data_IF_505725825933
#
_entry.id   IF_505725825933
#
_cell.length_a   1.000
_cell.length_b   1.000
_cell.length_c   1.000
_cell.angle_alpha   90.00
_cell.angle_beta   90.00
_cell.angle_gamma   90.00
#
_symmetry.space_group_name_H-M   'P 1'
#
loop_
_entity.id
_entity.type
_entity.pdbx_description
1 polymer ?
#
# COMPACT_ATOMS: atom_id res chain seq x y z
N UNK A 1 6.02 -27.48 11.32
CA UNK A 1 5.69 -27.53 10.13
C UNK A 1 4.51 -27.14 10.36
N UNK A 2 3.58 -27.66 10.79
CA UNK A 2 2.23 -27.45 10.72
C UNK A 2 1.54 -26.66 11.04
N UNK A 3 2.04 -25.94 12.30
CA UNK A 3 1.86 -24.38 12.91
C UNK A 3 1.78 -23.53 11.55
N UNK A 4 3.18 -23.32 11.10
CA UNK A 4 3.23 -22.05 9.62
C UNK A 4 1.95 -22.57 8.90
N UNK A 5 1.83 -23.65 7.99
CA UNK A 5 0.67 -24.19 7.16
C UNK A 5 -0.30 -23.31 7.86
N UNK A 6 -0.87 -24.18 8.72
CA UNK A 6 -2.32 -23.41 9.81
C UNK A 6 -2.44 -21.99 9.70
N UNK A 7 -1.45 -21.21 9.86
CA UNK A 7 -1.20 -19.55 9.99
C UNK A 7 -1.09 -18.92 8.22
N UNK A 8 -0.61 -20.10 7.39
CA UNK A 8 -0.96 -19.78 6.11
C UNK A 8 -2.24 -19.87 5.29
N UNK A 9 -2.99 -21.33 5.92
CA UNK A 9 -4.43 -21.28 5.39
C UNK A 9 -4.88 -20.17 6.18
N UNK A 10 -4.90 -19.72 7.26
CA UNK A 10 -5.87 -18.83 7.95
C UNK A 10 -5.63 -17.08 7.69
N UNK A 11 -3.99 -17.02 7.11
CA UNK A 11 -3.99 -15.59 6.48
C UNK A 11 -4.76 -15.56 5.13
N UNK A 12 -4.37 -16.35 4.28
CA UNK A 12 -5.04 -16.51 2.50
C UNK A 12 -6.07 -16.58 3.13
N UNK A 13 -7.14 -17.18 4.04
CA UNK A 13 -8.76 -17.25 3.87
C UNK A 13 -8.93 -15.81 4.40
N UNK A 14 -8.63 -15.41 5.26
CA UNK A 14 -8.65 -14.04 5.76
C UNK A 14 -8.40 -13.04 4.68
N UNK A 15 -7.67 -12.93 3.80
CA UNK A 15 -7.53 -11.96 3.06
C UNK A 15 -8.27 -12.25 2.00
N UNK A 16 -8.70 -13.51 1.45
CA UNK A 16 -9.82 -13.61 0.15
C UNK A 16 -10.69 -12.98 0.68
N UNK A 17 -11.19 -13.71 2.12
CA UNK A 17 -12.65 -12.95 2.55
C UNK A 17 -13.01 -11.24 3.06
N UNK A 18 -11.66 -10.63 3.49
CA UNK A 18 -11.50 -8.97 3.69
C UNK A 18 -11.33 -8.54 2.31
N UNK A 19 -10.91 -9.24 0.63
CA UNK A 19 -10.61 -8.53 -0.40
C UNK A 19 -12.16 -8.94 -1.42
N UNK A 20 -13.17 -9.26 -0.94
CA UNK A 20 -14.28 -10.13 -1.58
C UNK A 20 -15.56 -9.77 -0.55
N UNK A 21 -15.05 -8.94 0.48
CA UNK A 21 -15.86 -8.33 1.68
C UNK A 21 -17.56 -7.88 0.63
N UNK A 22 -18.51 -8.15 1.11
CA UNK A 22 -19.35 -7.57 0.53
C UNK A 22 -19.92 -6.27 1.35
N UNK A 23 -21.34 -5.41 0.98
CA UNK A 23 -21.84 -4.52 1.71
C UNK A 23 -22.49 -4.56 3.32
N UNK A 24 -21.73 -4.24 4.78
CA UNK A 24 -21.91 -4.42 5.88
C UNK A 24 -23.68 -4.18 6.03
N UNK A 25 -24.11 -3.09 5.38
CA UNK A 25 -25.36 -2.34 5.54
C UNK A 25 -25.91 -2.82 4.53
N UNK A 26 -26.89 -2.60 4.10
CA UNK A 26 -27.59 -2.96 2.88
C UNK A 26 -27.94 -1.64 2.65
N UNK A 27 -27.30 -0.70 3.18
CA UNK A 27 -27.94 0.86 2.69
C UNK A 27 -26.76 1.88 1.91
N UNK A 28 -27.01 2.22 0.80
CA UNK A 28 -25.36 3.20 0.14
C UNK A 28 -24.87 4.51 0.88
N UNK A 29 -25.95 4.73 1.58
CA UNK A 29 -25.81 6.07 1.94
C UNK A 29 -26.60 7.30 1.13
N UNK A 30 -27.42 8.17 1.59
CA UNK A 30 -28.01 9.20 1.14
C UNK A 30 -26.66 10.46 1.05
N UNK A 31 -26.62 11.31 0.12
CA UNK A 31 -25.74 12.70 -0.50
C UNK A 31 -24.72 12.29 -0.14
N UNK A 32 -23.34 12.93 -0.52
CA UNK A 32 -21.78 12.54 -0.78
C UNK A 32 -21.07 11.55 0.54
N UNK A 33 -21.14 12.84 1.83
CA UNK A 33 -21.23 12.42 2.91
C UNK A 33 -21.74 10.94 3.60
N UNK A 34 -22.88 10.64 2.84
CA UNK A 34 -23.45 9.88 3.58
C UNK A 34 -22.97 7.95 3.00
N UNK A 35 -22.58 8.31 1.81
CA UNK A 35 -22.06 7.41 0.89
C UNK A 35 -20.83 7.85 0.84
N UNK A 36 -19.76 8.65 1.37
CA UNK A 36 -18.32 8.37 2.75
C UNK A 36 -18.21 7.93 3.15
N UNK A 37 -19.40 8.14 4.51
CA UNK A 37 -19.44 6.99 5.54
C UNK A 37 -19.68 5.18 5.38
N UNK A 38 -20.29 5.55 4.60
CA UNK A 38 -20.93 3.90 4.44
C UNK A 38 -19.53 3.39 3.97
N UNK A 39 -19.39 3.93 2.86
CA UNK A 39 -17.88 3.61 1.93
C UNK A 39 -16.37 3.09 3.24
N UNK A 40 -16.54 4.13 3.84
CA UNK A 40 -15.45 4.16 5.46
C UNK A 40 -15.87 2.61 6.13
N UNK A 41 -17.24 2.37 6.33
CA UNK A 41 -17.07 1.74 7.57
C UNK A 41 -17.11 0.25 7.02
N UNK A 42 -17.63 0.24 5.41
CA UNK A 42 -17.27 -1.51 4.92
C UNK A 42 -15.69 -1.35 4.37
N UNK A 43 -14.99 -0.33 3.85
CA UNK A 43 -13.79 -0.77 4.10
C UNK A 43 -13.03 -0.69 5.60
N UNK A 44 -13.02 -0.41 6.18
CA UNK A 44 -12.67 -0.50 7.74
C UNK A 44 -12.09 -1.78 8.11
N UNK A 45 -13.79 -1.73 8.36
CA UNK A 45 -14.28 -3.21 8.77
C UNK A 45 -13.59 -4.37 7.89
N UNK A 46 -13.25 -4.04 6.40
CA UNK A 46 -12.70 -5.44 5.81
C UNK A 46 -11.29 -5.64 5.76
N UNK A 47 -10.58 -4.00 5.39
CA UNK A 47 -9.68 -3.95 5.27
C UNK A 47 -8.45 -3.28 6.57
N UNK A 48 -8.94 -3.14 7.66
CA UNK A 48 -8.19 -2.79 9.19
C UNK A 48 -8.57 -3.76 10.17
N UNK A 49 -10.05 -3.73 10.44
CA UNK A 49 -10.91 -4.61 11.59
C UNK A 49 -10.34 -6.16 11.54
N UNK A 50 -10.88 -6.73 10.55
CA UNK A 50 -10.64 -8.20 10.06
C UNK A 50 -9.16 -8.49 10.20
N UNK A 51 -8.38 -7.80 9.40
CA UNK A 51 -6.97 -8.28 9.45
C UNK A 51 -6.32 -8.24 10.73
N UNK A 52 -6.49 -7.27 11.68
CA UNK A 52 -6.60 -7.24 12.60
C UNK A 52 -7.11 -7.92 14.13
N UNK A 53 -8.09 -8.46 13.54
CA UNK A 53 -8.64 -9.49 14.45
C UNK A 53 -8.06 -10.64 14.51
N UNK A 54 -7.89 -11.16 13.19
CA UNK A 54 -7.14 -12.37 12.82
C UNK A 54 -5.57 -12.26 13.24
N UNK A 55 -4.54 -11.00 13.39
CA UNK A 55 -3.74 -11.24 14.03
C UNK A 55 -3.85 -11.09 15.22
N UNK A 56 -4.89 -10.34 16.20
CA UNK A 56 -5.40 -10.63 17.25
C UNK A 56 -5.69 -12.03 17.97
N UNK A 57 -6.14 -12.59 17.23
CA UNK A 57 -6.25 -14.08 17.32
C UNK A 57 -4.80 -15.01 16.96
N UNK A 58 -4.40 -14.63 16.57
CA UNK A 58 -2.92 -15.63 16.23
C UNK A 58 -1.98 -15.37 17.19
N UNK A 59 -1.62 -13.89 17.42
CA UNK A 59 -0.14 -13.53 18.31
C UNK A 59 -0.74 -12.92 19.22
N UNK A 60 -1.93 -12.75 19.67
CA UNK A 60 -2.60 -12.15 21.09
C UNK A 60 -3.10 -10.05 20.76
N UNK A 61 -3.89 -10.07 20.98
CA UNK A 61 -4.25 -8.15 20.81
C UNK A 61 -3.23 -7.57 20.99
N UNK A 62 -2.15 -7.52 21.90
CA UNK A 62 -1.05 -6.82 22.34
C UNK A 62 -0.52 -6.53 21.14
N UNK A 63 0.33 -7.79 20.09
CA UNK A 63 0.98 -7.23 19.64
C UNK A 63 0.46 -7.61 18.08
N UNK A 64 -0.53 -6.80 17.62
CA UNK A 64 -1.30 -6.53 16.62
C UNK A 64 -0.46 -5.13 15.76
N UNK A 65 -0.04 -4.35 16.45
CA UNK A 65 1.10 -3.43 16.16
C UNK A 65 2.42 -3.81 15.60
N UNK A 66 3.02 -4.50 16.38
CA UNK A 66 4.33 -4.97 16.21
C UNK A 66 4.16 -5.74 14.47
N UNK A 67 2.68 -6.55 14.51
CA UNK A 67 2.83 -7.22 13.57
C UNK A 67 2.29 -6.92 12.98
N UNK A 68 1.76 -5.56 12.64
CA UNK A 68 1.52 -4.80 11.35
C UNK A 68 3.04 -3.67 10.96
N UNK A 69 3.51 -3.56 12.50
CA UNK A 69 4.66 -2.69 12.07
C UNK A 69 4.14 -1.57 12.09
N UNK A 70 3.08 -0.87 12.66
CA UNK A 70 2.51 0.66 12.94
C UNK A 70 3.36 1.21 14.06
N UNK A 71 4.01 0.37 15.01
CA UNK A 71 4.56 1.08 16.41
C UNK A 71 6.31 1.12 15.47
N UNK A 72 6.51 1.13 14.03
CA UNK A 72 7.56 1.53 13.73
C UNK A 72 7.42 3.29 13.60
N UNK A 73 8.32 3.53 13.15
CA UNK A 73 8.88 4.73 12.97
C UNK A 73 7.79 5.57 11.91
N UNK A 74 6.66 6.18 12.24
CA UNK A 74 5.79 7.08 11.44
C UNK A 74 6.14 8.33 10.97
N UNK A 75 6.91 9.06 11.84
CA UNK A 75 8.14 10.02 11.25
C UNK A 75 8.97 9.74 10.15
N UNK A 76 10.04 8.87 10.20
CA UNK A 76 10.82 8.02 9.83
C UNK A 76 9.93 8.13 8.03
N UNK A 77 8.88 7.33 8.44
CA UNK A 77 8.16 6.42 7.01
C UNK A 77 7.52 8.06 6.07
N UNK A 78 6.81 8.92 7.23
CA UNK A 78 6.29 10.35 6.21
C UNK A 78 7.57 11.04 5.82
N UNK A 79 8.47 11.36 6.62
CA UNK A 79 9.31 11.95 5.90
C UNK A 79 10.16 11.34 5.12
N UNK A 80 10.31 9.79 5.07
CA UNK A 80 10.79 9.10 3.26
C UNK A 80 9.71 9.70 2.41
N UNK A 81 8.65 9.86 2.38
CA UNK A 81 7.70 9.62 1.85
C UNK A 81 7.44 11.27 1.23
N UNK A 82 7.91 12.05 1.96
CA UNK A 82 7.19 13.21 1.59
C UNK A 82 8.81 13.55 0.53
N UNK A 83 9.60 13.64 0.77
CA UNK A 83 10.68 13.49 0.03
C UNK A 83 11.24 13.34 -1.08
N UNK A 84 10.98 11.64 -1.27
CA UNK A 84 10.26 10.75 -2.39
C UNK A 84 9.91 11.60 -3.51
N UNK A 85 8.71 11.73 -3.14
CA UNK A 85 7.51 12.27 -3.28
C UNK A 85 7.29 13.54 -4.13
N UNK A 86 7.95 14.19 -3.84
CA UNK A 86 8.59 15.95 -4.73
C UNK A 86 8.93 16.13 -5.86
N UNK A 87 9.28 15.50 -7.02
CA UNK A 87 9.32 15.02 -7.73
C UNK A 87 7.79 14.84 -8.67
N UNK A 88 6.88 14.41 -8.09
CA UNK A 88 5.66 14.25 -8.73
C UNK A 88 4.77 15.43 -7.97
N UNK A 89 4.59 16.15 -6.59
CA UNK A 89 4.16 17.27 -6.84
C UNK A 89 4.93 18.23 -7.59
N UNK A 90 6.36 18.52 -7.57
CA UNK A 90 6.77 19.68 -8.25
C UNK A 90 6.48 20.01 -9.77
N UNK A 91 6.67 18.12 -10.86
CA UNK A 91 6.64 18.36 -11.71
C UNK A 91 5.01 18.03 -11.93
N UNK A 92 3.59 17.52 -11.33
CA UNK A 92 2.74 18.10 -11.52
C UNK A 92 2.01 18.91 -11.75
N UNK A 93 2.36 19.72 -10.13
CA UNK A 93 1.86 21.02 -10.52
C UNK A 93 2.77 22.32 -11.18
N UNK A 94 3.54 22.20 -12.11
CA UNK A 94 4.20 22.56 -13.19
C UNK A 94 3.53 22.51 -14.93
N UNK A 95 3.35 20.88 -14.41
CA UNK A 95 3.15 20.26 -15.65
C UNK A 95 1.37 20.33 -15.89
N UNK A 96 0.83 20.40 -15.05
CA UNK A 96 -0.97 19.32 -15.34
C UNK A 96 -1.64 21.34 -14.61
N UNK A 97 -2.72 20.75 -14.86
CA UNK A 97 -3.94 21.91 -14.41
C UNK A 97 -4.28 21.40 -12.73
N UNK A 98 -4.64 22.68 -11.97
CA UNK A 98 -5.30 21.63 -10.58
C UNK A 98 -6.65 21.23 -10.60
N UNK A 99 -7.22 20.53 -10.09
CA UNK A 99 -8.38 19.62 -10.54
C UNK A 99 -9.09 20.22 -9.86
N UNK A 100 -10.21 20.93 -10.60
CA UNK A 100 -11.59 21.65 -10.50
C UNK A 100 -12.19 21.14 -9.46
N UNK A 101 -12.69 19.44 -10.36
CA UNK A 101 -13.34 18.33 -9.84
C UNK A 101 -12.89 17.85 -8.55
N UNK A 102 -12.80 17.99 -7.51
CA UNK A 102 -11.79 18.05 -6.55
C UNK A 102 -12.89 17.58 -5.51
N UNK A 103 -13.09 16.33 -5.03
CA UNK A 103 -14.03 15.88 -3.87
C UNK A 103 -13.60 15.15 -2.81
N UNK A 104 -14.16 15.57 -1.76
CA UNK A 104 -13.63 14.84 -0.22
C UNK A 104 -13.93 13.61 -0.41
N UNK A 105 -15.17 12.77 -1.09
CA UNK A 105 -14.88 11.61 -1.57
C UNK A 105 -13.39 10.86 -2.30
N UNK A 106 -12.66 12.13 -2.87
CA UNK A 106 -11.53 11.35 -3.42
C UNK A 106 -10.39 11.10 -2.15
N UNK A 107 -10.38 12.53 -2.02
CA UNK A 107 -9.61 12.16 -0.94
C UNK A 107 -9.36 11.22 0.30
N UNK A 108 -10.65 11.42 0.53
CA UNK A 108 -10.70 10.62 1.49
C UNK A 108 -10.76 9.16 1.82
N UNK A 109 -11.55 8.43 0.49
CA UNK A 109 -11.43 7.31 -0.10
C UNK A 109 -10.49 6.50 -0.68
N UNK A 110 -10.06 6.84 -1.93
CA UNK A 110 -9.08 7.19 -3.33
C UNK A 110 -7.70 7.36 -2.52
N UNK A 111 -7.64 8.38 -1.46
CA UNK A 111 -5.97 8.51 -1.00
C UNK A 111 -5.70 7.85 0.33
N UNK A 112 -6.84 8.54 1.90
CA UNK A 112 -6.39 7.74 2.67
C UNK A 112 -7.11 6.44 2.80
N UNK A 113 -7.97 6.58 2.67
CA UNK A 113 -8.50 5.18 3.28
C UNK A 113 -7.48 4.11 2.41
N UNK A 114 -7.46 4.33 0.97
CA UNK A 114 -6.29 3.46 -0.02
C UNK A 114 -5.43 3.12 0.29
N UNK A 115 -4.66 4.45 1.32
CA UNK A 115 -3.09 3.99 1.12
C UNK A 115 -3.72 3.15 2.73
N UNK A 116 -4.30 3.75 4.04
CA UNK A 116 -4.10 2.91 5.19
C UNK A 116 -4.60 1.71 5.28
N UNK A 117 -5.91 1.45 4.28
CA UNK A 117 -6.34 0.02 4.06
C UNK A 117 -5.76 -0.84 3.24
N UNK A 118 -5.01 -0.83 2.22
CA UNK A 118 -4.62 -1.11 1.19
C UNK A 118 -3.36 -1.90 1.89
N UNK A 119 -2.57 -0.51 2.12
CA UNK A 119 -1.14 -1.45 3.17
C UNK A 119 -1.07 -2.18 4.07
N UNK A 120 -2.04 -2.23 5.07
CA UNK A 120 -2.91 -3.02 5.84
C UNK A 120 -2.67 -3.98 5.60
N UNK A 121 -3.74 -4.74 4.69
CA UNK A 121 -4.38 -5.72 3.96
C UNK A 121 -3.13 -6.52 3.68
N UNK A 122 -2.35 -5.95 2.55
CA UNK A 122 -1.45 -6.64 1.34
C UNK A 122 0.13 -6.50 1.99
N UNK A 123 0.41 -5.29 2.90
CA UNK A 123 1.57 -5.16 3.39
C UNK A 123 1.94 -5.64 4.77
N UNK A 124 1.17 -5.15 5.51
CA UNK A 124 1.36 -5.36 6.72
C UNK A 124 0.58 -6.85 7.43
N UNK A 125 -0.54 -7.16 6.70
CA UNK A 125 -1.25 -8.77 6.93
C UNK A 125 -0.59 -9.96 5.90
N UNK A 126 -1.19 -9.51 4.31
CA UNK A 126 -1.10 -10.62 3.60
C UNK A 126 0.62 -11.41 3.26
N UNK A 127 1.58 -10.12 2.79
CA UNK A 127 2.34 -10.20 2.58
C UNK A 127 3.10 -10.21 3.96
N UNK A 128 3.28 -9.58 4.80
CA UNK A 128 4.05 -9.55 5.96
C UNK A 128 4.25 -10.94 6.76
N UNK A 129 2.82 -11.58 7.35
CA UNK A 129 3.09 -12.42 7.64
C UNK A 129 2.88 -13.87 7.04
N UNK A 130 2.92 -13.86 5.84
CA UNK A 130 3.62 -14.84 4.74
C UNK A 130 4.83 -14.99 4.90
N UNK A 131 5.65 -13.99 4.73
CA UNK A 131 7.14 -13.54 4.81
C UNK A 131 7.68 -14.16 5.91
N UNK A 132 7.34 -13.29 7.15
CA UNK A 132 7.84 -13.16 8.45
C UNK A 132 7.54 -14.74 9.32
N UNK A 133 6.24 -14.80 9.39
CA UNK A 133 5.87 -15.69 10.40
C UNK A 133 5.92 -17.04 9.56
N UNK A 134 5.30 -17.18 8.16
CA UNK A 134 5.55 -18.51 7.94
C UNK A 134 6.71 -18.60 6.98
N UNK A 135 7.50 -17.25 7.09
CA UNK A 135 8.69 -17.90 6.08
C UNK A 135 8.98 -18.42 4.67
N UNK A 136 7.84 -17.58 4.24
CA UNK A 136 7.89 -17.93 2.50
C UNK A 136 9.07 -17.24 1.81
N UNK A 137 9.62 -17.31 0.63
CA UNK A 137 10.88 -16.50 0.17
C UNK A 137 10.54 -15.24 -0.26
N UNK A 138 10.72 -14.08 -0.24
CA UNK A 138 10.40 -12.43 -0.71
C UNK A 138 9.44 -12.68 -2.01
N UNK A 139 10.35 -13.70 -3.45
CA UNK A 139 9.65 -13.84 -4.36
C UNK A 139 8.15 -13.84 -4.15
N UNK A 140 8.10 -15.11 -3.06
CA UNK A 140 6.44 -15.93 -3.60
C UNK A 140 5.32 -15.07 -2.79
N UNK A 141 5.86 -14.73 -1.52
CA UNK A 141 5.22 -13.65 -0.56
C UNK A 141 4.89 -12.63 -1.19
N UNK A 142 5.32 -11.81 -2.17
CA UNK A 142 5.81 -10.16 -2.02
C UNK A 142 4.65 -10.92 -4.13
N UNK A 143 5.35 -11.61 -4.85
CA UNK A 143 4.55 -11.89 -6.14
C UNK A 143 3.16 -12.56 -5.73
N UNK A 144 2.60 -12.64 -4.70
CA UNK A 144 1.11 -13.43 -4.28
C UNK A 144 0.39 -12.05 -4.18
N UNK A 145 1.26 -11.25 -2.99
CA UNK A 145 0.35 -10.16 -2.77
C UNK A 145 0.30 -9.24 -4.14
N UNK A 146 1.40 -8.95 -5.17
CA UNK A 146 1.83 -8.28 -6.28
C UNK A 146 0.25 -8.90 -7.03
N UNK A 147 0.36 -9.60 -7.54
CA UNK A 147 -0.57 -10.77 -8.13
C UNK A 147 -2.10 -9.93 -7.99
N UNK A 148 -2.38 -10.57 -6.64
CA UNK A 148 -3.90 -10.02 -5.91
C UNK A 148 -3.99 -8.62 -6.01
N UNK A 149 -3.47 -7.43 -5.46
CA UNK A 149 -3.13 -6.16 -5.83
C UNK A 149 -3.64 -5.77 -8.04
N UNK A 150 -3.09 -6.38 -7.93
CA UNK A 150 -2.52 -6.27 -9.88
C UNK A 150 -4.16 -6.53 -10.38
N UNK A 151 -4.66 -7.83 -9.89
CA UNK A 151 -6.07 -8.12 -10.20
C UNK A 151 -6.83 -7.56 -10.19
N UNK A 152 -6.70 -6.67 -8.97
CA UNK A 152 -7.97 -5.72 -8.17
C UNK A 152 -7.96 -4.15 -8.67
N UNK A 153 -7.28 -4.21 -9.93
CA UNK A 153 -7.34 -3.12 -10.61
C UNK A 153 -7.39 -2.94 -11.99
N UNK A 154 -7.79 -4.59 -11.92
CA UNK A 154 -8.34 -4.53 -13.78
C UNK A 154 -9.26 -4.09 -14.68
N UNK A 155 -10.54 -3.44 -13.20
CA UNK A 155 -11.30 -2.61 -13.73
C UNK A 155 -11.11 -1.04 -14.34
N UNK A 156 -10.14 -0.99 -14.29
CA UNK A 156 -9.74 0.51 -14.38
C UNK A 156 -9.28 0.40 -16.12
N UNK A 157 -9.05 -0.92 -16.64
CA UNK A 157 -8.86 -1.05 -18.07
C UNK A 157 -9.89 -0.93 -19.09
N UNK A 158 -9.75 -0.34 -20.33
CA UNK A 158 -10.80 -0.45 -21.22
C UNK A 158 -10.14 -0.80 -22.29
N UNK A 159 -9.88 -2.45 -22.45
CA UNK A 159 -9.51 -3.49 -23.62
C UNK A 159 -7.75 -3.63 -23.22
N UNK A 160 -7.91 -4.58 -23.96
CA UNK A 160 -6.82 -5.58 -23.54
C UNK A 160 -5.37 -5.03 -23.10
N UNK A 161 -4.87 -3.91 -24.53
CA UNK A 161 -4.07 -3.57 -23.94
C UNK A 161 -3.85 -2.73 -22.65
N UNK A 162 -4.90 -1.73 -21.94
CA UNK A 162 -4.68 -1.12 -21.22
C UNK A 162 -4.65 -1.99 -20.14
N UNK A 163 -5.91 -2.97 -20.03
CA UNK A 163 -5.90 -3.52 -18.91
C UNK A 163 -4.41 -4.37 -18.50
N UNK A 164 -3.84 -4.96 -19.49
CA UNK A 164 -2.40 -5.30 -19.34
C UNK A 164 -1.44 -4.75 -18.50
N UNK A 165 -1.63 -3.29 -18.81
CA UNK A 165 -0.40 -2.10 -18.72
C UNK A 165 -0.70 -2.05 -17.73
N UNK A 166 -2.07 -1.94 -16.86
CA UNK A 166 -2.74 -1.41 -15.59
C UNK A 166 -2.11 -2.46 -14.40
N UNK A 167 -2.61 -3.48 -14.97
CA UNK A 167 -2.00 -4.96 -14.08
C UNK A 167 -0.14 -5.23 -14.28
N UNK A 168 0.33 -4.61 -14.56
CA UNK A 168 1.96 -4.17 -14.99
C UNK A 168 2.51 -3.99 -13.94
N UNK A 169 1.54 -2.06 -14.13
CA UNK A 169 2.21 -0.92 -13.44
C UNK A 169 1.61 -1.28 -12.08
N UNK A 170 0.53 -2.14 -11.54
CA UNK A 170 -0.26 -2.19 -10.37
C UNK A 170 0.92 -2.83 -9.82
N UNK A 171 0.88 -4.23 -10.34
CA UNK A 171 1.52 -5.22 -9.90
C UNK A 171 3.56 -5.26 -9.36
N UNK A 172 4.39 -4.45 -10.47
CA UNK A 172 5.09 -3.64 -10.41
C UNK A 172 5.18 -2.65 -8.96
N UNK A 173 4.49 -2.07 -8.66
CA UNK A 173 3.84 -1.21 -7.47
C UNK A 173 4.23 -1.77 -6.41
N UNK A 174 3.05 -2.79 -6.27
CA UNK A 174 2.96 -3.74 -5.33
C UNK A 174 4.06 -4.64 -5.05
N UNK A 175 4.84 -4.78 -5.43
CA UNK A 175 6.50 -5.75 -5.14
C UNK A 175 7.13 -4.69 -4.70
N UNK A 176 7.56 -3.14 -5.37
CA UNK A 176 8.06 -2.45 -4.73
C UNK A 176 7.51 -1.63 -3.40
N UNK A 177 6.23 -1.86 -3.01
CA UNK A 177 6.06 -1.73 -1.92
C UNK A 177 6.21 -2.13 -0.72
N UNK A 178 6.39 -3.70 -1.35
CA UNK A 178 6.68 -5.24 -0.55
C UNK A 178 7.85 -4.95 0.28
N UNK A 179 9.15 -4.66 -0.76
CA UNK A 179 10.45 -4.37 -0.78
C UNK A 179 10.23 -3.35 -0.07
N UNK A 180 9.70 -1.96 0.08
CA UNK A 180 9.98 -1.01 0.81
C UNK A 180 9.66 -1.54 2.33
N UNK A 181 8.80 -2.17 2.67
CA UNK A 181 8.09 -2.56 3.47
C UNK A 181 9.03 -3.16 4.97
N UNK A 182 9.64 -4.39 3.44
CA UNK A 182 10.69 -5.30 4.62
C UNK A 182 12.07 -4.82 4.90
N UNK A 183 12.49 -3.65 3.63
CA UNK A 183 13.68 -2.72 3.80
C UNK A 183 13.71 -1.95 4.68
N UNK A 184 12.60 -1.32 5.25
CA UNK A 184 12.49 -0.28 6.56
C UNK A 184 12.17 -1.18 7.38
N UNK A 185 12.49 -2.20 7.74
CA UNK A 185 12.40 -2.77 8.96
C UNK A 185 11.15 -3.23 9.47
N UNK A 186 9.89 -4.05 8.49
CA UNK A 186 8.25 -3.82 8.63
C UNK A 186 7.70 -2.35 9.57
N UNK A 187 8.10 -1.46 8.68
CA UNK A 187 7.62 0.06 8.95
C UNK A 187 6.68 0.05 7.59
N UNK A 188 5.20 0.30 8.39
CA UNK A 188 3.84 0.27 7.57
C UNK A 188 3.97 1.72 7.38
N UNK A 189 4.14 2.65 8.04
CA UNK A 189 4.28 4.26 7.51
C UNK A 189 4.83 4.37 6.11
N UNK A 190 6.22 3.75 6.10
CA UNK A 190 7.08 3.90 4.70
C UNK A 190 5.78 3.57 3.44
N UNK A 191 5.18 2.28 3.18
CA UNK A 191 4.77 2.40 2.11
C UNK A 191 3.00 3.03 2.14
N UNK A 192 2.31 2.99 3.78
CA UNK A 192 1.61 3.79 3.79
C UNK A 192 1.44 5.62 2.91
N UNK A 193 2.47 6.14 3.73
CA UNK A 193 3.04 7.62 3.25
C UNK A 193 2.96 7.99 1.66
N UNK A 194 3.95 7.14 1.39
CA UNK A 194 4.12 6.66 -0.07
C UNK A 194 3.06 6.58 -1.22
N UNK A 195 2.22 5.84 -0.39
CA UNK A 195 0.27 5.51 -1.56
C UNK A 195 -0.14 6.90 -1.26
N UNK A 196 -0.49 6.88 -0.20
CA UNK A 196 -0.99 8.57 0.07
C UNK A 196 -0.71 9.63 -0.69
N UNK A 197 0.68 9.82 -0.30
CA UNK A 197 1.04 11.50 -1.26
C UNK A 197 1.32 10.75 -2.37
N UNK A 198 1.21 10.10 -3.41
CA UNK A 198 1.03 9.72 -4.81
C UNK A 198 -0.36 9.90 -4.76
N UNK A 199 -0.75 8.97 -4.35
CA UNK A 199 -2.81 8.97 -4.88
C UNK A 199 -2.92 10.69 -4.88
N UNK A 200 -2.63 11.39 -3.90
CA UNK A 200 -2.78 12.82 -3.28
C UNK A 200 -2.66 13.68 -3.94
N UNK A 201 -1.21 13.37 -4.61
CA UNK A 201 -0.73 14.56 -5.99
C UNK A 201 -1.41 13.83 -7.24
N UNK A 202 -1.56 12.55 -7.63
CA UNK A 202 -2.44 12.53 -8.74
C UNK A 202 -3.27 12.43 -8.73
N UNK A 203 -4.72 12.47 -7.42
CA UNK A 203 -6.06 13.84 -7.61
C UNK A 203 -5.82 15.02 -7.73
N UNK A 204 -4.86 15.65 -7.11
CA UNK A 204 -4.95 17.27 -7.03
C UNK A 204 -4.87 17.75 -8.14
N UNK A 205 -3.73 17.16 -9.21
CA UNK A 205 -3.25 17.46 -10.17
C UNK A 205 -4.39 16.54 -11.24
N UNK A 206 -4.58 17.24 -12.41
CA UNK A 206 -5.45 16.31 -13.64
C UNK A 206 -4.36 15.67 -14.34
N UNK A 207 -3.51 14.73 -13.80
CA UNK A 207 -2.71 13.37 -14.37
C UNK A 207 -2.81 12.57 -15.05
N UNK A 208 -4.30 11.52 -14.87
CA UNK A 208 -4.86 11.05 -15.70
C UNK A 208 -6.23 10.08 -14.91
N UNK A 209 -6.51 9.60 -15.64
CA UNK A 209 -7.80 8.92 -15.69
C UNK A 209 -7.53 7.40 -15.27
N UNK A 210 -6.77 6.63 -15.13
CA UNK A 210 -6.56 5.75 -14.36
C UNK A 210 -5.13 5.52 -13.76
N UNK A 211 -5.06 4.39 -13.06
CA UNK A 211 -3.36 3.95 -12.69
C UNK A 211 -2.19 3.82 -13.76
N UNK A 212 -2.26 3.42 -14.80
CA UNK A 212 -1.91 3.95 -16.20
C UNK A 212 -1.04 4.88 -16.45
N UNK A 213 -1.83 6.06 -16.27
CA UNK A 213 -1.08 7.64 -16.74
C UNK A 213 -0.91 7.77 -17.99
N UNK A 214 -0.62 9.14 -18.29
CA UNK A 214 0.22 9.20 -19.47
C UNK A 214 2.10 9.35 -19.05
N UNK A 215 2.88 8.94 -20.44
CA UNK A 215 4.33 8.98 -19.94
C UNK A 215 4.68 10.13 -19.52
N UNK A 216 4.73 11.68 -19.49
CA UNK A 216 5.33 12.26 -18.82
C UNK A 216 5.07 12.11 -16.82
N UNK A 217 3.69 11.80 -16.67
CA UNK A 217 3.23 11.59 -15.20
C UNK A 217 4.49 10.46 -14.84
N UNK A 218 4.19 8.84 -15.69
CA UNK A 218 5.40 8.40 -15.02
C UNK A 218 6.87 8.80 -14.86
N UNK A 219 6.86 9.43 -15.79
CA UNK A 219 8.63 9.83 -15.36
C UNK A 219 8.77 10.61 -13.78
N UNK A 220 7.80 11.26 -13.57
CA UNK A 220 8.23 11.85 -12.07
C UNK A 220 7.52 10.64 -11.17
N UNK A 221 6.85 9.54 -11.28
CA UNK A 221 6.76 8.32 -11.01
C UNK A 221 8.20 7.46 -10.74
N UNK A 222 8.87 7.36 -11.74
CA UNK A 222 9.81 6.79 -12.33
C UNK A 222 11.08 7.25 -11.22
N UNK A 223 11.04 8.56 -11.09
CA UNK A 223 11.80 9.90 -10.09
C UNK A 223 11.55 8.94 -8.67
N UNK A 224 10.58 9.17 -8.46
CA UNK A 224 9.79 8.74 -6.59
C UNK A 224 10.59 7.63 -6.62
N UNK A 225 10.38 6.42 -7.58
CA UNK A 225 10.66 5.02 -7.04
C UNK A 225 12.35 5.41 -7.28
N UNK A 226 13.21 5.60 -8.16
CA UNK A 226 14.57 5.75 -7.81
C UNK A 226 15.01 6.64 -6.95
N UNK A 227 14.64 7.42 -6.11
CA UNK A 227 15.18 8.27 -5.10
C UNK A 227 14.44 7.30 -4.11
N UNK A 228 13.43 6.60 -3.92
CA UNK A 228 13.22 5.90 -2.69
C UNK A 228 13.97 4.56 -2.79
N UNK A 229 14.89 3.84 -3.90
CA UNK A 229 15.60 3.03 -4.23
C UNK A 229 17.00 3.66 -3.63
N UNK A 230 17.32 4.49 -4.02
CA UNK A 230 18.88 5.35 -3.26
C UNK A 230 18.60 5.77 -2.18
N UNK A 231 17.68 6.31 -1.59
CA UNK A 231 17.67 6.31 0.13
C UNK A 231 17.64 5.15 0.81
N UNK A 232 16.86 4.25 0.28
CA UNK A 232 16.56 2.97 0.95
C UNK A 232 18.05 2.11 0.96
N UNK A 233 18.57 2.21 -0.44
CA UNK A 233 20.25 1.57 -0.59
C UNK A 233 20.71 2.19 0.84
N UNK A 234 21.55 3.13 0.10
CA UNK A 234 22.12 3.90 1.45
C UNK A 234 22.38 3.98 2.73
N UNK A 235 20.58 4.08 3.11
CA UNK A 235 20.61 3.56 4.71
C UNK A 235 20.83 2.25 4.93
N UNK A 236 20.62 1.01 3.94
CA UNK A 236 20.93 -0.09 4.75
C UNK A 236 22.40 -0.37 4.23
N UNK A 237 23.51 1.00 3.43
CA UNK A 237 24.71 0.62 3.53
C UNK A 237 25.38 1.51 5.01
N UNK A 238 24.82 2.58 5.64
CA UNK A 238 25.04 3.09 6.72
C UNK A 238 25.04 2.43 7.66
N UNK A 239 23.74 1.44 8.09
CA UNK A 239 23.60 0.13 8.71
C UNK A 239 24.19 -0.75 9.28
N UNK A 240 24.79 -1.13 7.78
CA UNK A 240 26.19 -2.17 7.32
C UNK A 240 27.13 -1.97 8.32
N UNK A 241 27.72 -0.85 8.28
CA UNK A 241 28.99 -0.03 7.70
C UNK A 241 28.95 0.20 9.78
N UNK A 242 28.16 0.35 10.59
CA UNK A 242 27.44 0.96 11.61
C UNK A 242 28.00 -0.70 12.20
N UNK A 243 26.78 -1.72 12.42
CA UNK A 243 27.38 -2.89 12.82
C UNK A 243 28.44 -3.74 12.67
N UNK A 244 29.53 -3.49 11.65
CA UNK A 244 30.65 -3.70 11.22
C UNK A 244 32.06 -2.90 12.03
N UNK A 245 31.68 -1.78 12.02
CA UNK A 245 32.18 -0.93 13.33
C UNK A 245 31.99 -1.09 15.17
N UNK A 246 31.24 -2.03 15.20
CA UNK A 246 30.93 -2.55 16.65
C UNK A 246 31.16 -3.40 17.05
N UNK A 247 31.64 -4.63 15.93
CA UNK A 247 32.68 -5.80 16.14
C UNK A 247 33.83 -5.67 16.20
N UNK A 248 34.32 -4.52 15.69
CA UNK A 248 36.07 -4.68 15.47
C UNK A 248 36.01 -3.85 16.95
#
# INVERSE_FOLDING_TARGET
MEKKIVIALFVIAAFILSKNGWPLIGYEGSGEWGRILISLLNRSFWYLLLPCLVLAFLYRPKHVSEELGVQKGAREGWQLAFWATLPMLLGYGFMANFNVSWSWSTVILSCAMAALGEEVLYRGFFFGQLHRRVGLPFVLAAGASAIFFGIGHLYQGNGWAQTAGIFAVTFAGALWFSWLYKAWDNNLWVPIGLHFLMNLYWSIFQVGDNALGGMLPNVFRAATIAITVWLTLRRQRQQQAQQTSLEV
#
